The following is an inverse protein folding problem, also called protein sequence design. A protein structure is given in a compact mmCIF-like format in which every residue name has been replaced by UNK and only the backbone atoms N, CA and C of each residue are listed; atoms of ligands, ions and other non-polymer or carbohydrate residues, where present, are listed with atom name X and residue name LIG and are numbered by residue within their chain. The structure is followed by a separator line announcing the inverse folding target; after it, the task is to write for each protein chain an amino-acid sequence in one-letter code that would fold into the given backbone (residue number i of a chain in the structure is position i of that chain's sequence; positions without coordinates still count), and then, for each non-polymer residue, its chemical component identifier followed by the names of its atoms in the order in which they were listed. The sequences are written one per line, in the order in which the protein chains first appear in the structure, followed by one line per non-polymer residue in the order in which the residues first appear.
data_IF_286104581167
#
_entry.id   IF_286104581167
#
_cell.length_a   1.000
_cell.length_b   1.000
_cell.length_c   1.000
_cell.angle_alpha   90.00
_cell.angle_beta   90.00
_cell.angle_gamma   90.00
#
_symmetry.space_group_name_H-M   'P 1'
#
loop_
_entity.id
_entity.type
_entity.pdbx_description
1 polymer ?
#
# COMPACT_ATOMS: atom_id res chain seq x y z
N UNK A 1 19.05 19.16 44.45
CA UNK A 1 19.12 19.21 42.92
C UNK A 1 17.78 19.41 42.30
N UNK A 2 17.26 20.63 42.65
CA UNK A 2 16.17 21.04 42.12
C UNK A 2 15.82 20.78 40.62
N UNK A 3 14.89 20.01 39.97
CA UNK A 3 14.51 19.99 38.85
C UNK A 3 13.36 21.34 38.38
N UNK A 4 14.18 22.94 37.39
CA UNK A 4 13.17 23.35 37.52
C UNK A 4 12.56 23.37 36.77
N UNK A 5 10.81 23.83 37.00
CA UNK A 5 9.87 23.73 36.24
C UNK A 5 9.38 23.02 34.67
N UNK A 6 10.52 24.58 34.47
CA UNK A 6 10.51 24.42 32.67
C UNK A 6 11.24 22.82 32.07
N UNK A 7 11.69 22.03 32.85
CA UNK A 7 12.55 21.01 32.11
C UNK A 7 11.77 19.74 32.20
N UNK A 8 10.80 19.73 33.17
CA UNK A 8 9.86 19.26 33.06
C UNK A 8 8.66 19.04 31.86
N UNK A 9 8.19 20.53 31.28
CA UNK A 9 7.54 20.61 30.51
C UNK A 9 8.54 20.27 29.47
N UNK A 10 9.49 20.82 28.86
CA UNK A 10 9.83 20.02 27.67
C UNK A 10 10.12 18.74 27.67
N UNK A 11 10.43 17.96 28.77
CA UNK A 11 10.48 16.23 28.75
C UNK A 11 9.32 16.40 28.31
N UNK A 12 8.23 16.38 28.77
CA UNK A 12 6.68 15.72 28.62
C UNK A 12 6.69 16.13 27.34
N UNK A 13 6.92 17.46 26.88
CA UNK A 13 6.53 17.63 25.40
C UNK A 13 7.31 16.98 24.04
N UNK A 14 8.36 16.20 24.45
CA UNK A 14 9.38 15.44 24.07
C UNK A 14 8.85 13.90 24.01
N UNK A 15 8.17 13.76 24.69
CA UNK A 15 7.67 12.13 24.81
C UNK A 15 6.44 12.36 23.81
N UNK A 16 5.70 13.36 24.59
CA UNK A 16 4.45 13.74 23.45
C UNK A 16 4.39 13.56 21.81
N UNK A 17 5.59 14.58 21.73
CA UNK A 17 6.00 14.44 19.92
C UNK A 17 6.74 13.29 19.89
N UNK A 18 7.22 12.19 20.50
CA UNK A 18 7.60 11.06 19.93
C UNK A 18 6.31 10.18 19.74
N UNK A 19 5.21 10.27 20.94
CA UNK A 19 4.48 8.95 20.22
C UNK A 19 3.71 9.95 19.43
N UNK A 20 3.43 10.91 19.04
CA UNK A 20 2.35 11.41 17.58
C UNK A 20 3.15 10.85 16.61
N UNK A 21 4.88 11.07 16.88
CA UNK A 21 5.54 10.75 15.60
C UNK A 21 5.40 9.58 15.38
N UNK A 22 5.67 8.46 16.33
CA UNK A 22 5.49 7.29 16.12
C UNK A 22 4.11 6.70 15.14
N UNK A 23 2.83 7.19 15.99
CA UNK A 23 1.60 6.99 15.37
C UNK A 23 1.47 7.75 13.78
N UNK A 24 2.18 8.90 13.38
CA UNK A 24 2.48 9.17 12.30
C UNK A 24 2.92 8.67 11.31
N UNK A 25 4.24 7.87 11.72
CA UNK A 25 5.03 7.19 10.75
C UNK A 25 4.04 5.98 10.59
N UNK A 26 3.34 5.44 11.93
CA UNK A 26 2.79 3.63 11.58
C UNK A 26 2.06 4.06 10.95
N UNK A 27 0.95 5.25 10.99
CA UNK A 27 -0.43 5.58 9.60
C UNK A 27 0.25 5.53 8.23
N UNK A 28 1.25 5.85 8.57
CA UNK A 28 2.10 6.39 6.82
C UNK A 28 2.48 5.03 6.45
N UNK A 29 3.10 4.44 7.02
CA UNK A 29 3.32 3.01 6.64
C UNK A 29 1.87 1.91 6.41
N UNK A 30 1.08 1.77 7.46
CA UNK A 30 -0.36 1.23 7.25
C UNK A 30 -0.78 1.64 6.09
N UNK A 31 -0.94 3.20 5.40
CA UNK A 31 -1.47 3.60 4.24
C UNK A 31 -0.52 3.14 2.82
N UNK A 32 0.98 2.61 2.93
CA UNK A 32 1.33 2.24 2.00
C UNK A 32 1.47 0.97 1.59
N UNK A 33 1.12 -0.09 2.72
CA UNK A 33 0.71 -1.15 2.45
C UNK A 33 -0.83 -1.65 1.88
N UNK A 34 -1.71 -0.64 2.59
CA UNK A 34 -3.14 -0.65 1.92
C UNK A 34 -2.80 -0.46 0.21
N UNK A 35 -2.27 0.19 -0.62
CA UNK A 35 -1.99 1.30 -1.59
C UNK A 35 -1.40 -0.24 -2.47
N UNK A 36 -0.36 -1.14 -2.03
CA UNK A 36 0.19 -2.12 -2.72
C UNK A 36 -0.89 -3.35 -2.56
N UNK A 37 -2.17 -3.77 -1.49
CA UNK A 37 -2.63 -4.51 -1.90
C UNK A 37 -3.81 -4.31 -2.83
N UNK A 38 -4.36 -2.91 -2.99
CA UNK A 38 -5.53 -2.76 -3.79
C UNK A 38 -5.48 -3.31 -5.25
N UNK A 39 -4.98 -2.83 -5.85
CA UNK A 39 -4.61 -3.59 -7.95
C UNK A 39 -4.87 -4.93 -7.63
N UNK A 40 -4.23 -5.71 -6.82
CA UNK A 40 -4.46 -7.37 -6.58
C UNK A 40 -5.89 -7.80 -5.58
N UNK A 41 -6.18 -7.00 -5.23
CA UNK A 41 -7.73 -7.20 -4.58
C UNK A 41 -8.40 -7.04 -5.39
N UNK A 42 -8.92 -5.90 -6.27
CA UNK A 42 -9.65 -5.40 -7.38
C UNK A 42 -9.43 -6.63 -8.76
N UNK A 43 -8.26 -7.43 -9.24
CA UNK A 43 -8.09 -8.25 -9.73
C UNK A 43 -8.79 -9.43 -9.47
N UNK A 44 -8.34 -9.68 -8.07
CA UNK A 44 -9.13 -11.51 -8.05
C UNK A 44 -10.64 -10.81 -7.98
N UNK A 45 -11.16 -10.00 -7.08
CA UNK A 45 -12.85 -9.52 -7.24
C UNK A 45 -13.07 -9.15 -8.89
N UNK A 46 -12.84 -9.53 -9.60
CA UNK A 46 -13.23 -9.24 -11.21
C UNK A 46 -12.80 -10.50 -12.32
N UNK A 47 -11.97 -11.64 -11.21
CA UNK A 47 -11.74 -12.98 -11.91
C UNK A 47 -10.88 -12.81 -13.38
N UNK A 48 -9.86 -11.91 -13.13
CA UNK A 48 -9.04 -11.19 -14.05
C UNK A 48 -8.16 -12.88 -14.16
N UNK A 49 -7.87 -12.87 -15.27
CA UNK A 49 -6.62 -14.01 -15.71
C UNK A 49 -5.54 -14.25 -15.05
N UNK A 50 -4.80 -12.86 -14.92
CA UNK A 50 -3.41 -12.76 -14.06
C UNK A 50 -3.74 -11.89 -12.76
N UNK A 51 -4.45 -12.19 -11.87
CA UNK A 51 -4.64 -11.50 -10.95
C UNK A 51 -3.33 -11.51 -10.13
N UNK A 52 -2.60 -12.54 -9.98
CA UNK A 52 -1.08 -12.27 -9.27
C UNK A 52 0.05 -11.26 -9.94
N UNK A 53 0.00 -11.13 -11.38
CA UNK A 53 1.17 -10.65 -12.15
C UNK A 53 0.25 -9.01 -11.65
N UNK A 54 -0.86 -8.74 -11.89
CA UNK A 54 -1.34 -7.05 -11.34
C UNK A 54 -0.76 -6.56 -9.82
N UNK A 55 -1.27 -7.88 -8.95
CA UNK A 55 -0.60 -7.84 -7.57
C UNK A 55 0.47 -7.37 -7.07
N UNK A 56 1.69 -8.19 -7.93
CA UNK A 56 2.95 -8.00 -7.84
C UNK A 56 3.37 -6.44 -8.83
N UNK A 57 2.77 -6.38 -9.77
CA UNK A 57 2.82 -5.10 -10.53
C UNK A 57 2.45 -3.58 -9.78
N UNK A 58 1.21 -3.56 -8.68
CA UNK A 58 1.26 -3.09 -7.97
C UNK A 58 2.14 -2.77 -7.11
N UNK A 59 2.52 -3.80 -6.39
CA UNK A 59 3.66 -3.51 -5.14
C UNK A 59 5.34 -2.72 -5.77
N UNK A 60 5.44 -3.12 -7.27
CA UNK A 60 6.45 -2.85 -7.94
C UNK A 60 6.36 -0.96 -8.19
N UNK A 61 5.44 -0.90 -8.73
CA UNK A 61 5.33 -0.01 -9.20
C UNK A 61 5.15 1.12 -7.72
N UNK A 62 4.79 0.74 -7.07
CA UNK A 62 4.74 1.39 -5.40
C UNK A 62 6.02 1.68 -5.02
N UNK A 63 6.62 0.70 -5.08
CA UNK A 63 8.15 0.85 -4.36
C UNK A 63 8.73 1.62 -5.83
N UNK A 64 8.90 1.31 -7.01
CA UNK A 64 9.55 1.98 -8.10
C UNK A 64 9.28 3.73 -8.26
N UNK A 65 8.24 3.98 -7.81
CA UNK A 65 7.96 5.31 -8.48
C UNK A 65 6.74 5.52 -8.24
N UNK A 66 6.07 5.27 -6.87
CA UNK A 66 4.47 5.65 -6.37
C UNK A 66 3.44 6.18 -7.55
N UNK A 67 4.03 7.81 -8.29
CA UNK A 67 2.89 7.96 -9.54
C UNK A 67 2.72 6.91 -10.60
N UNK A 68 3.50 5.79 -10.47
CA UNK A 68 3.22 5.03 -11.37
C UNK A 68 2.06 3.52 -11.10
N UNK A 69 2.14 4.04 -9.83
CA UNK A 69 1.09 2.71 -8.95
C UNK A 69 0.06 3.05 -9.78
N UNK A 70 -0.91 3.94 -9.73
CA UNK A 70 -2.06 4.37 -10.85
C UNK A 70 -2.28 3.47 -11.91
N UNK A 71 -0.97 3.16 -12.33
CA UNK A 71 -0.95 2.24 -13.99
C UNK A 71 -1.19 0.62 -13.40
N UNK A 72 -1.04 0.20 -12.62
CA UNK A 72 -0.80 -1.02 -11.81
C UNK A 72 -2.68 -1.21 -11.66
N UNK A 73 -3.59 -0.23 -10.97
CA UNK A 73 -4.69 -0.43 -10.91
C UNK A 73 -5.25 -0.40 -12.63
N UNK A 74 -5.09 0.78 -13.40
CA UNK A 74 -5.19 0.92 -14.74
C UNK A 74 -5.52 -0.27 -15.21
N UNK A 75 -3.90 -1.61 -15.45
CA UNK A 75 -4.27 -2.77 -15.56
C UNK A 75 -5.19 -3.92 -14.60
N UNK A 76 -5.54 -3.40 -13.66
CA UNK A 76 -6.49 -4.55 -12.73
C UNK A 76 -8.20 -4.00 -13.56
N UNK A 77 -8.16 -3.14 -14.21
CA UNK A 77 -9.68 -2.67 -14.98
C UNK A 77 -9.21 -3.14 -16.24
N UNK A 78 -8.31 -3.51 -17.01
CA UNK A 78 -8.17 -3.63 -18.03
C UNK A 78 -8.63 -4.75 -18.54
N UNK A 79 -9.43 -5.65 -19.04
CA UNK A 79 -10.30 -6.79 -19.49
C UNK A 79 -9.61 -7.53 -21.09
N UNK A 80 -8.20 -8.17 -20.25
CA UNK A 80 -7.82 -9.13 -21.37
C UNK A 80 -8.80 -9.90 -21.83
N UNK A 81 -9.23 -10.02 -22.45
CA UNK A 81 -10.56 -11.45 -23.17
C UNK A 81 -9.67 -12.31 -22.97
N UNK A 82 -10.38 -13.64 -21.72
CA UNK A 82 -9.73 -14.45 -21.61
C UNK A 82 -9.82 -15.31 -22.74
N UNK A 83 -8.78 -15.99 -23.63
CA UNK A 83 -8.35 -16.56 -24.58
C UNK A 83 -9.32 -17.39 -24.43
N UNK A 84 -10.64 -18.03 -25.41
CA UNK A 84 -11.41 -18.92 -25.04
C UNK A 84 -10.53 -20.53 -25.36
N UNK A 85 -10.35 -21.16 -24.30
CA UNK A 85 -9.62 -22.43 -24.74
C UNK A 85 -10.86 -23.24 -25.35
N UNK A 86 -10.46 -22.54 -27.41
CA UNK A 86 -11.16 -23.84 -27.98
C UNK A 86 -10.00 -24.50 -27.06
N UNK A 87 -10.34 -26.45 -28.21
CA UNK A 87 -9.80 -27.26 -28.50
C UNK A 87 -8.92 -27.98 -27.25
N UNK A 88 -9.46 -27.69 -26.04
CA UNK A 88 -9.21 -28.86 -24.82
C UNK A 88 -9.89 -30.10 -24.36
N UNK A 89 -11.07 -30.19 -25.14
CA UNK A 89 -11.85 -31.36 -25.52
C UNK A 89 -12.05 -31.87 -26.61
N UNK A 90 -11.40 -32.45 -27.54
CA UNK A 90 -11.17 -33.06 -28.88
C UNK A 90 -10.48 -34.51 -28.25
#
# INVERSE_FOLDING_TARGET
MGTRPEEFIMSVLDIFAWIVLLILVASAIAMFFIMGWLPGHIAKTRNHPQAEAVTVAGWVTLIFGFALWPLSVIWAYVDIPAVRKAEQQQ
#
